data_IF_346181556379
#
_entry.id   IF_346181556379
#
_cell.length_a   1.000
_cell.length_b   1.000
_cell.length_c   1.000
_cell.angle_alpha   90.00
_cell.angle_beta   90.00
_cell.angle_gamma   90.00
#
_symmetry.space_group_name_H-M   'P 1'
#
loop_
_entity.id
_entity.type
_entity.pdbx_description
1 polymer ?
#
# COMPACT_ATOMS: atom_id res chain seq x y z
N UNK A 1 -13.11 -31.80 -19.61
CA UNK A 1 -13.34 -31.19 -19.96
C UNK A 1 -13.00 -30.16 -18.60
N UNK A 2 -12.11 -29.07 -18.37
CA UNK A 2 -12.00 -28.69 -17.29
C UNK A 2 -12.63 -27.14 -16.90
N UNK A 3 -13.27 -27.07 -15.72
CA UNK A 3 -14.62 -26.38 -15.57
C UNK A 3 -13.49 -24.97 -14.87
N UNK A 4 -13.51 -24.09 -15.82
CA UNK A 4 -13.26 -22.61 -15.73
C UNK A 4 -14.21 -22.32 -14.35
N UNK A 5 -13.86 -22.22 -13.26
CA UNK A 5 -14.46 -21.64 -11.96
C UNK A 5 -14.81 -20.16 -12.44
N UNK A 6 -15.42 -19.35 -12.85
CA UNK A 6 -15.49 -17.74 -12.68
C UNK A 6 -15.81 -17.69 -11.13
N UNK A 7 -15.13 -17.35 -10.64
CA UNK A 7 -15.33 -16.47 -9.62
C UNK A 7 -16.01 -15.15 -9.36
N UNK A 8 -17.56 -15.00 -9.23
CA UNK A 8 -17.88 -13.87 -8.78
C UNK A 8 -17.31 -13.13 -8.25
N UNK A 9 -16.85 -11.65 -8.30
CA UNK A 9 -16.03 -10.57 -7.18
C UNK A 9 -17.29 -10.01 -7.06
N UNK A 10 -17.67 -10.00 -5.28
CA UNK A 10 -18.91 -9.49 -5.19
C UNK A 10 -18.11 -8.11 -4.41
N UNK A 11 -18.04 -7.33 -5.07
CA UNK A 11 -18.08 -6.05 -4.64
C UNK A 11 -19.03 -5.95 -3.22
N UNK A 12 -18.84 -5.80 -2.31
CA UNK A 12 -19.80 -5.23 -1.42
C UNK A 12 -19.34 -3.91 -0.95
N UNK A 13 -19.77 -2.42 -1.16
CA UNK A 13 -19.36 -1.39 -1.04
C UNK A 13 -20.31 -1.14 0.25
N UNK A 14 -19.63 -1.46 1.49
CA UNK A 14 -20.04 -1.15 2.99
C UNK A 14 -19.57 1.06 3.36
N UNK A 15 -20.19 1.02 4.20
CA UNK A 15 -20.76 2.20 4.76
C UNK A 15 -20.33 2.42 6.60
N UNK A 16 -19.28 2.93 6.57
CA UNK A 16 -18.67 3.18 7.90
C UNK A 16 -19.00 4.72 8.57
N UNK A 17 -20.03 4.95 9.39
CA UNK A 17 -19.53 6.21 9.44
C UNK A 17 -18.36 6.80 10.84
N UNK A 18 -17.60 7.19 10.07
CA UNK A 18 -16.52 7.29 11.10
C UNK A 18 -16.68 8.83 11.84
N UNK A 19 -16.74 8.81 13.14
CA UNK A 19 -16.61 9.89 13.98
C UNK A 19 -15.20 11.00 14.37
N UNK A 20 -14.87 11.18 12.65
CA UNK A 20 -14.64 12.29 12.79
C UNK A 20 -14.58 13.77 12.83
N UNK A 21 -14.13 14.56 13.57
CA UNK A 21 -14.11 16.17 13.17
C UNK A 21 -13.82 16.56 12.04
N UNK A 22 -12.92 15.49 11.36
CA UNK A 22 -12.92 15.87 9.53
C UNK A 22 -14.89 15.90 9.06
N UNK A 23 -14.92 16.85 7.84
CA UNK A 23 -16.64 16.52 6.95
C UNK A 23 -16.57 15.21 6.12
N UNK A 24 -15.95 13.92 6.41
CA UNK A 24 -15.67 13.34 5.53
C UNK A 24 -16.39 11.98 5.53
N UNK A 25 -17.30 11.36 4.04
CA UNK A 25 -17.56 10.19 4.11
C UNK A 25 -16.45 9.25 3.47
N UNK A 26 -16.57 8.02 4.26
CA UNK A 26 -15.89 6.78 3.56
C UNK A 26 -16.58 6.21 2.99
N UNK A 27 -16.29 5.37 1.77
CA UNK A 27 -16.93 4.37 1.34
C UNK A 27 -15.56 3.07 1.13
N UNK A 28 -16.01 1.67 1.66
CA UNK A 28 -14.83 0.49 1.39
C UNK A 28 -15.29 -0.38 0.47
N UNK A 29 -14.50 -0.67 -0.09
CA UNK A 29 -14.60 -1.79 -1.21
C UNK A 29 -13.21 -2.93 -0.51
N UNK A 30 -13.24 -4.41 -0.90
CA UNK A 30 -13.14 -5.29 -0.68
C UNK A 30 -13.23 -6.26 -1.39
N UNK A 31 -12.27 -6.92 -2.10
CA UNK A 31 -11.57 -7.86 -2.99
C UNK A 31 -10.82 -8.90 -2.45
N UNK A 32 -11.65 -10.01 -2.48
CA UNK A 32 -10.63 -11.23 -1.98
C UNK A 32 -10.58 -11.83 -3.06
N UNK A 33 -8.96 -12.71 -3.36
CA UNK A 33 -8.64 -13.40 -4.64
C UNK A 33 -7.69 -14.38 -4.15
N UNK A 34 -7.49 -15.31 -4.47
CA UNK A 34 -6.47 -16.48 -4.55
C UNK A 34 -5.10 -15.92 -3.90
N UNK A 35 -4.71 -14.78 -3.94
CA UNK A 35 -4.21 -14.44 -3.48
C UNK A 35 -3.56 -13.85 -2.58
N UNK A 36 -4.61 -13.45 -2.04
CA UNK A 36 -5.02 -12.33 -0.71
C UNK A 36 -6.43 -11.75 -1.24
N UNK A 37 -6.27 -10.33 -0.30
CA UNK A 37 -6.99 -9.50 0.03
C UNK A 37 -6.66 -8.17 -0.50
N UNK A 38 -7.65 -6.99 -1.54
CA UNK A 38 -7.64 -5.74 -1.51
C UNK A 38 -8.48 -5.11 -1.12
N UNK A 39 -8.15 -4.22 0.05
CA UNK A 39 -9.27 -3.47 0.18
C UNK A 39 -8.91 -1.85 0.16
N UNK A 40 -10.19 -1.10 -0.41
CA UNK A 40 -9.83 0.35 -1.31
C UNK A 40 -10.88 1.04 -0.61
N UNK A 41 -9.95 2.25 0.30
CA UNK A 41 -11.10 3.37 1.20
C UNK A 41 -11.15 4.54 0.20
N UNK A 42 -12.63 5.25 0.20
CA UNK A 42 -12.31 6.57 -0.66
C UNK A 42 -12.76 7.34 0.34
N UNK A 43 -12.52 8.50 0.80
CA UNK A 43 -12.90 9.71 1.52
C UNK A 43 -13.60 10.60 0.36
N UNK A 44 -14.53 10.91 1.14
CA UNK A 44 -15.22 12.15 0.09
C UNK A 44 -15.96 13.06 0.79
N UNK A 45 -15.22 14.33 -0.19
CA UNK A 45 -16.25 15.31 1.32
C UNK A 45 -17.59 15.31 1.64
N UNK A 46 -18.29 15.61 2.76
CA UNK A 46 -19.82 15.25 3.00
C UNK A 46 -20.78 16.25 2.43
N UNK A 47 -19.76 17.20 2.41
CA UNK A 47 -21.25 18.57 1.81
C UNK A 47 -20.76 18.71 0.17
N UNK A 48 -19.99 18.09 -0.61
CA UNK A 48 -20.03 18.86 -1.93
C UNK A 48 -19.83 17.52 -2.52
N UNK A 49 -20.19 16.15 -1.72
CA UNK A 49 -19.65 14.68 -2.35
C UNK A 49 -18.26 14.62 -3.19
N UNK A 50 -17.82 15.69 -3.16
CA UNK A 50 -16.45 15.74 -4.17
C UNK A 50 -15.46 14.21 -3.27
N UNK A 51 -14.41 13.59 -4.46
CA UNK A 51 -13.47 12.33 -4.04
C UNK A 51 -12.10 13.56 -2.99
N UNK A 52 -11.80 12.95 -1.74
CA UNK A 52 -10.47 13.67 -1.98
C UNK A 52 -9.40 12.88 -1.38
N UNK A 53 -9.79 11.74 -1.10
CA UNK A 53 -8.58 10.28 -1.07
C UNK A 53 -8.62 9.03 -1.25
N UNK A 54 -7.74 8.41 -2.07
CA UNK A 54 -8.24 6.86 -2.27
C UNK A 54 -7.53 6.03 -1.40
N UNK A 55 -7.24 5.14 -0.70
CA UNK A 55 -6.16 4.57 -0.09
C UNK A 55 -6.46 2.91 -0.47
N UNK A 56 -5.28 2.29 -0.54
CA UNK A 56 -5.78 0.82 -1.10
C UNK A 56 -4.76 -0.04 -0.47
N UNK A 57 -4.99 -0.92 0.27
CA UNK A 57 -4.53 -2.15 0.87
C UNK A 57 -4.34 -3.05 0.22
N UNK A 58 -2.86 -4.00 -0.09
CA UNK A 58 -2.79 -5.32 -0.53
C UNK A 58 -2.62 -5.99 0.70
N UNK A 59 -3.20 -7.43 0.53
CA UNK A 59 -3.07 -8.06 1.64
C UNK A 59 -2.19 -9.21 0.86
N UNK A 60 -1.71 -10.38 1.28
CA UNK A 60 -1.11 -11.52 0.49
C UNK A 60 -2.19 -12.64 1.26
N UNK A 61 -2.07 -13.91 1.61
CA UNK A 61 -3.23 -15.06 1.04
C UNK A 61 -2.98 -15.24 2.76
N UNK A 62 -1.73 -14.98 3.47
CA UNK A 62 -1.62 -15.39 4.90
C UNK A 62 -2.12 -13.86 5.64
N UNK A 63 -2.71 -12.91 4.80
CA UNK A 63 -3.13 -12.03 5.62
C UNK A 63 -2.08 -10.66 6.14
N UNK A 64 -0.94 -10.67 5.54
CA UNK A 64 0.05 -9.89 6.03
C UNK A 64 -0.09 -8.82 4.85
N UNK A 65 -0.05 -7.77 5.21
CA UNK A 65 -0.11 -6.29 4.02
C UNK A 65 0.89 -6.59 3.55
N UNK A 66 0.91 -6.37 2.37
CA UNK A 66 2.15 -6.58 0.87
C UNK A 66 2.43 -5.12 0.97
N UNK A 67 1.08 -3.61 0.91
CA UNK A 67 1.59 -2.47 0.14
C UNK A 67 0.64 -2.20 0.29
N UNK A 68 0.79 -0.64 0.44
CA UNK A 68 -0.45 0.89 0.68
C UNK A 68 -0.20 1.50 -0.13
N UNK A 69 -1.07 2.15 -1.24
CA UNK A 69 -0.94 3.17 -2.03
C UNK A 69 -1.79 4.20 -1.69
N UNK A 70 -1.68 5.54 -1.60
CA UNK A 70 -2.36 6.73 -1.62
C UNK A 70 -2.26 7.45 -2.84
N UNK A 71 -3.33 7.63 -3.01
CA UNK A 71 -3.96 8.56 -4.32
C UNK A 71 -4.66 10.08 -3.89
N UNK A 72 -5.34 10.73 -4.54
CA UNK A 72 -5.85 12.06 -4.40
C UNK A 72 -6.56 12.15 -5.68
N UNK A 73 -7.80 13.34 -5.49
CA UNK A 73 -8.10 13.72 -6.07
C UNK A 73 -8.37 14.79 -7.19
N UNK A 74 -7.92 14.60 -8.22
CA UNK A 74 -7.58 16.17 -9.00
C UNK A 74 -8.96 16.50 -10.15
N UNK A 75 -9.48 17.28 -10.21
CA UNK A 75 -10.50 17.63 -10.79
C UNK A 75 -10.66 17.12 -12.27
N UNK A 76 -9.55 17.51 -13.17
CA UNK A 76 -9.26 17.57 -14.56
C UNK A 76 -8.37 16.35 -14.54
N UNK A 77 -7.64 15.61 -13.92
CA UNK A 77 -7.06 14.08 -13.57
C UNK A 77 -7.86 12.71 -13.17
N UNK A 78 -8.73 12.94 -12.33
CA UNK A 78 -9.15 11.83 -11.64
C UNK A 78 -8.10 11.92 -10.50
N UNK A 79 -8.25 10.41 -10.18
CA UNK A 79 -7.23 10.06 -8.72
C UNK A 79 -5.73 10.00 -9.65
N UNK A 80 -5.04 10.39 -8.48
CA UNK A 80 -3.25 10.71 -9.03
C UNK A 80 -2.84 10.18 -7.81
N UNK A 81 -1.60 9.17 -7.84
CA UNK A 81 -1.02 8.95 -7.11
C UNK A 81 0.15 9.71 -6.46
N UNK A 82 -0.21 9.62 -4.58
CA UNK A 82 0.91 10.38 -4.31
C UNK A 82 2.07 9.56 -3.84
N UNK A 83 1.94 8.43 -2.74
CA UNK A 83 2.93 7.71 -2.31
C UNK A 83 2.47 6.33 -2.69
N UNK A 84 3.50 5.30 -2.25
CA UNK A 84 3.43 3.75 -1.87
C UNK A 84 4.69 3.49 -1.14
N UNK A 85 4.07 2.82 -0.05
CA UNK A 85 4.80 2.15 0.96
C UNK A 85 4.53 -0.13 0.46
N UNK A 86 5.84 -0.85 0.48
CA UNK A 86 6.01 -1.82 0.08
C UNK A 86 6.23 -2.45 1.17
N UNK A 87 5.85 -3.74 1.81
CA UNK A 87 6.53 -4.20 2.85
C UNK A 87 6.75 -5.61 2.68
N UNK A 88 8.15 -6.29 3.43
CA UNK A 88 8.55 -7.07 2.72
C UNK A 88 8.58 -7.98 4.69
N UNK A 89 7.90 -9.54 4.59
CA UNK A 89 8.72 -10.08 5.68
C UNK A 89 9.53 -11.16 5.84
N UNK A 90 10.45 -11.27 6.81
CA UNK A 90 11.03 -12.71 7.06
C UNK A 90 10.85 -13.55 7.82
N UNK A 91 11.87 -14.25 9.13
CA UNK A 91 11.31 -15.22 9.77
C UNK A 91 10.59 -13.95 10.57
N UNK A 92 9.34 -15.16 11.29
CA UNK A 92 8.83 -15.18 12.54
C UNK A 92 7.30 -14.60 11.76
N UNK A 93 7.02 -14.15 10.38
CA UNK A 93 6.08 -12.89 9.79
C UNK A 93 6.34 -11.67 10.44
N UNK A 94 7.61 -11.14 10.85
CA UNK A 94 8.04 -9.95 10.88
C UNK A 94 8.35 -8.95 9.65
N UNK A 95 7.84 -7.98 9.82
CA UNK A 95 8.47 -6.60 8.66
C UNK A 95 9.80 -6.72 8.78
N UNK A 96 10.49 -7.42 7.72
CA UNK A 96 11.79 -6.86 8.10
C UNK A 96 12.25 -5.41 7.39
N UNK A 97 11.74 -4.90 6.21
CA UNK A 97 12.16 -3.88 5.58
C UNK A 97 11.04 -3.11 5.07
N UNK A 98 10.60 -1.83 5.41
CA UNK A 98 9.21 -1.60 4.10
C UNK A 98 10.35 -0.32 3.52
N UNK A 99 9.72 0.20 2.44
CA UNK A 99 10.12 0.99 1.34
C UNK A 99 9.15 1.76 0.85
N UNK A 100 9.39 3.20 1.29
CA UNK A 100 8.26 4.65 0.61
C UNK A 100 8.79 4.50 -0.10
N UNK A 101 7.95 5.07 -1.05
CA UNK A 101 8.45 5.53 -2.55
C UNK A 101 7.03 7.23 -3.18
N UNK A 102 7.67 7.99 -3.31
CA UNK A 102 6.41 8.98 -3.45
C UNK A 102 6.56 8.74 -4.93
N UNK A 103 5.18 9.68 -5.35
CA UNK A 103 4.77 9.77 -7.03
C UNK A 103 5.58 10.94 -7.49
N UNK A 104 6.30 10.71 -8.22
CA UNK A 104 6.81 12.36 -9.48
C UNK A 104 6.10 12.08 -10.24
N UNK A 105 5.55 13.72 -9.98
CA UNK A 105 4.31 14.29 -10.73
C UNK A 105 5.11 15.14 -12.41
N UNK A 106 6.31 14.77 -12.49
CA UNK A 106 7.06 15.28 -13.40
C UNK A 106 7.18 14.56 -14.79
N UNK A 107 7.14 13.22 -14.02
CA UNK A 107 7.22 12.06 -14.67
C UNK A 107 6.40 11.49 -14.95
N UNK A 108 5.41 11.92 -14.35
CA UNK A 108 3.79 10.72 -13.96
C UNK A 108 4.24 9.15 -13.96
N UNK A 109 5.69 9.26 -12.77
CA UNK A 109 5.72 7.92 -12.12
C UNK A 109 6.25 7.51 -11.08
N UNK A 110 6.49 6.54 -10.46
CA UNK A 110 7.31 6.28 -9.26
C UNK A 110 8.74 6.81 -8.91
N UNK A 111 9.02 7.60 -8.20
CA UNK A 111 10.28 8.11 -7.69
C UNK A 111 11.50 7.00 -7.88
N UNK A 112 12.31 7.02 -8.38
CA UNK A 112 13.57 6.25 -8.73
C UNK A 112 14.09 6.34 -7.05
N UNK A 113 13.63 7.58 -6.38
CA UNK A 113 14.21 7.38 -4.47
C UNK A 113 13.47 7.05 -4.34
N UNK A 114 13.56 6.62 -3.08
CA UNK A 114 12.70 5.42 -2.15
C UNK A 114 13.35 5.94 -0.36
N UNK A 115 12.74 5.95 0.22
CA UNK A 115 12.88 5.87 1.76
C UNK A 115 12.76 4.66 2.45
N UNK A 116 14.00 3.64 2.63
CA UNK A 116 13.92 2.36 3.30
C UNK A 116 13.78 1.98 4.43
N UNK A 117 12.91 1.58 5.55
CA UNK A 117 13.36 1.13 6.52
C UNK A 117 13.64 -0.15 6.90
N UNK A 118 14.66 -0.69 7.39
CA UNK A 118 15.34 -1.93 7.75
C UNK A 118 14.97 -2.13 9.11
N UNK A 119 14.41 -3.23 9.39
CA UNK A 119 13.99 -3.90 11.07
C UNK A 119 15.09 -5.06 11.18
N UNK A 120 15.66 -5.04 12.46
CA UNK A 120 16.97 -6.15 12.61
C UNK A 120 16.43 -6.33 13.86
N UNK A 121 16.29 -8.24 14.08
CA UNK A 121 15.83 -8.80 15.32
C UNK A 121 16.43 -9.56 15.21
N UNK A 122 16.82 -10.21 17.06
CA UNK A 122 17.09 -10.89 17.61
C UNK A 122 17.01 -12.40 17.28
N UNK A 123 17.32 -13.38 17.81
CA UNK A 123 16.91 -14.78 17.58
C UNK A 123 15.94 -15.32 18.67
N UNK A 124 14.88 -14.11 19.27
CA UNK A 124 14.06 -14.29 20.44
C UNK A 124 12.70 -13.66 19.31
N UNK A 125 12.44 -12.86 18.31
CA UNK A 125 12.17 -11.95 17.92
C UNK A 125 12.11 -11.02 18.12
N UNK A 126 12.42 -10.29 19.03
CA UNK A 126 13.01 -8.98 19.91
C UNK A 126 13.38 -7.77 18.66
N UNK A 127 13.26 -6.60 18.60
CA UNK A 127 13.29 -5.54 17.93
C UNK A 127 14.82 -4.89 18.63
N UNK A 128 15.99 -5.43 17.68
CA UNK A 128 17.19 -4.68 18.28
C UNK A 128 17.46 -3.43 17.71
N UNK A 129 17.11 -3.22 16.41
CA UNK A 129 17.79 -1.78 15.95
C UNK A 129 16.76 -1.61 14.77
N UNK A 130 16.62 -0.32 13.88
CA UNK A 130 16.04 0.08 12.77
C UNK A 130 17.04 0.84 12.29
N UNK A 131 17.50 0.61 10.80
CA UNK A 131 18.39 1.53 10.18
C UNK A 131 17.13 2.00 9.41
N UNK A 132 17.67 3.27 8.60
CA UNK A 132 17.24 4.11 7.66
C UNK A 132 18.00 4.44 6.58
N UNK A 133 17.63 4.11 5.13
CA UNK A 133 18.09 4.68 4.05
C UNK A 133 17.65 4.91 2.87
N UNK A 134 18.21 5.85 2.19
CA UNK A 134 17.64 6.27 0.81
C UNK A 134 18.09 5.44 -0.19
N UNK A 135 17.41 4.75 -1.28
CA UNK A 135 17.48 3.76 -2.20
C UNK A 135 17.35 4.66 -3.44
N UNK A 136 18.16 4.45 -4.58
CA UNK A 136 18.02 4.91 -5.72
C UNK A 136 17.96 3.98 -7.33
N UNK A 137 17.10 3.81 -7.80
CA UNK A 137 16.92 2.70 -8.50
C UNK A 137 17.59 2.88 -9.87
N UNK A 138 18.01 4.01 -10.02
CA UNK A 138 18.42 4.41 -10.96
C UNK A 138 20.21 3.82 -11.13
N UNK A 139 20.38 3.74 -9.63
CA UNK A 139 21.94 3.65 -9.27
C UNK A 139 22.12 1.78 -9.78
N UNK A 140 22.53 1.48 -11.13
CA UNK A 140 23.12 0.03 -11.23
C UNK A 140 24.22 -0.35 -10.29
N UNK A 141 23.64 -0.21 -9.27
CA UNK A 141 25.11 -0.86 -8.34
C UNK A 141 25.15 -2.12 -8.10
N UNK A 142 26.56 -2.79 -8.76
CA UNK A 142 26.10 -4.61 -8.40
C UNK A 142 26.08 -4.56 -6.82
N UNK A 143 25.63 -5.40 -6.42
CA UNK A 143 25.11 -5.63 -5.27
C UNK A 143 26.77 -6.45 -4.55
N UNK A 144 26.87 -6.00 -4.30
CA UNK A 144 28.22 -6.41 -3.28
C UNK A 144 27.39 -7.24 -1.89
N UNK A 145 26.89 -8.45 -2.56
CA UNK A 145 26.79 -9.53 -1.33
C UNK A 145 27.58 -9.82 -0.31
N UNK A 146 28.22 -9.08 0.58
CA UNK A 146 29.36 -9.69 1.43
C UNK A 146 28.97 -10.97 1.91
N UNK A 147 29.32 -12.61 2.09
CA UNK A 147 28.70 -13.87 2.49
C UNK A 147 29.65 -13.61 3.67
#
# INVERSE_FOLDING_TARGET
MKAIILTSVFAALTFTADLNARNVKTYINEEQTALGLNKEYISVDKNSQRPETRTNYMYDADGRMTKKTISRWIDEAGWVSVSKIEYNYGEGDLVSYATHTKWDKNTENWSTKSDCQINIYGSNNELLTIKRMEIDSNIRTNLITQK
#
